data_IF_737570282493
#
_entry.id   IF_737570282493
#
_cell.length_a   1.000
_cell.length_b   1.000
_cell.length_c   1.000
_cell.angle_alpha   90.00
_cell.angle_beta   90.00
_cell.angle_gamma   90.00
#
_symmetry.space_group_name_H-M   'P 1'
#
loop_
_entity.id
_entity.type
_entity.pdbx_description
1 polymer ?
#
# COMPACT_ATOMS: atom_id res chain seq x y z
N UNK A 1 47.86 -26.28 -12.35
CA UNK A 1 47.44 -25.69 -11.00
C UNK A 1 47.25 -24.51 -10.47
N UNK A 2 46.47 -24.05 -10.34
CA UNK A 2 46.54 -22.87 -8.50
C UNK A 2 44.86 -21.95 -9.16
N UNK A 3 44.37 -22.48 -8.47
CA UNK A 3 42.49 -22.00 -7.95
C UNK A 3 42.24 -20.46 -7.57
N UNK A 4 42.17 -19.92 -8.46
CA UNK A 4 41.55 -18.41 -8.09
C UNK A 4 40.83 -18.43 -6.86
N UNK A 5 41.51 -18.21 -5.64
CA UNK A 5 40.57 -17.78 -4.53
C UNK A 5 39.70 -16.68 -4.82
N UNK A 6 38.86 -16.87 -5.17
CA UNK A 6 37.30 -16.17 -4.89
C UNK A 6 36.96 -15.64 -3.61
N UNK A 7 38.30 -14.61 -2.97
CA UNK A 7 37.62 -14.23 -1.59
C UNK A 7 36.36 -13.57 -2.05
N UNK A 8 35.21 -13.77 -1.10
CA UNK A 8 34.27 -13.08 -1.45
C UNK A 8 34.29 -11.68 -0.75
N UNK A 9 34.06 -10.44 -1.23
CA UNK A 9 34.45 -9.30 -0.53
C UNK A 9 33.90 -9.45 0.89
N UNK A 10 33.96 -8.92 1.81
CA UNK A 10 33.41 -9.30 3.16
C UNK A 10 32.35 -7.93 3.51
N UNK A 11 32.19 -7.15 2.07
CA UNK A 11 30.58 -6.45 1.96
C UNK A 11 29.77 -7.01 1.20
N UNK A 12 30.01 -7.91 0.43
CA UNK A 12 29.12 -8.88 -0.46
C UNK A 12 27.56 -9.77 0.33
N UNK A 13 28.09 -9.27 1.53
CA UNK A 13 26.49 -10.14 2.02
C UNK A 13 25.01 -8.97 2.75
N UNK A 14 24.96 -7.78 1.59
CA UNK A 14 24.05 -7.11 1.76
C UNK A 14 22.86 -7.66 0.69
N UNK A 15 21.86 -8.51 1.49
CA UNK A 15 20.76 -8.90 1.71
C UNK A 15 20.08 -7.47 1.70
N UNK A 16 19.67 -6.73 0.93
CA UNK A 16 18.81 -5.43 1.14
C UNK A 16 17.68 -6.25 1.58
N UNK A 17 17.46 -6.57 2.52
CA UNK A 17 16.11 -7.26 3.09
C UNK A 17 14.72 -5.85 2.35
N UNK A 18 14.42 -5.48 1.68
CA UNK A 18 13.10 -4.49 1.08
C UNK A 18 12.66 -4.00 2.39
N UNK A 19 12.76 -2.73 2.70
CA UNK A 19 11.73 -1.65 4.03
C UNK A 19 10.30 -2.94 4.18
N UNK A 20 10.38 -3.75 5.11
CA UNK A 20 8.71 -4.59 5.32
C UNK A 20 8.24 -3.06 5.24
N UNK A 21 6.40 -2.88 4.02
CA UNK A 21 6.01 -2.11 4.24
C UNK A 21 5.58 -2.32 6.00
N UNK A 22 5.32 -1.39 6.40
CA UNK A 22 4.86 -1.32 7.53
C UNK A 22 3.12 -1.26 7.77
N UNK A 23 2.66 -2.52 8.05
CA UNK A 23 0.79 -2.33 7.77
C UNK A 23 0.61 -2.32 8.90
N UNK A 24 0.38 -0.55 9.11
CA UNK A 24 -0.47 -0.42 10.67
C UNK A 24 -2.18 -0.71 10.91
N UNK A 25 -2.57 -1.78 11.43
CA UNK A 25 -4.15 -1.76 11.73
C UNK A 25 -4.78 -0.85 12.05
N UNK A 26 -5.85 -0.68 11.34
CA UNK A 26 -6.88 0.70 11.09
C UNK A 26 -7.79 0.33 11.42
N UNK A 27 -8.67 0.45 12.72
CA UNK A 27 -10.03 -0.05 12.99
C UNK A 27 -10.80 0.90 12.99
N UNK A 28 -11.90 1.07 11.94
CA UNK A 28 -12.71 2.39 11.42
C UNK A 28 -14.18 2.07 11.69
N UNK A 29 -14.80 2.92 12.22
CA UNK A 29 -16.33 2.89 12.82
C UNK A 29 -17.03 3.20 11.21
N UNK A 30 -17.46 2.04 10.49
CA UNK A 30 -18.26 2.40 9.15
C UNK A 30 -19.74 1.92 9.05
N UNK A 31 -20.84 3.06 8.52
CA UNK A 31 -22.13 2.26 8.63
C UNK A 31 -22.24 1.31 7.77
N UNK A 32 -23.55 0.39 8.32
CA UNK A 32 -23.89 -0.83 7.56
C UNK A 32 -23.95 -0.39 6.07
N UNK A 33 -24.81 0.53 5.47
CA UNK A 33 -24.95 0.81 4.55
C UNK A 33 -23.67 0.53 3.67
N UNK A 34 -22.67 1.24 4.19
CA UNK A 34 -21.26 1.68 3.59
C UNK A 34 -19.98 -0.09 3.60
N UNK A 35 -20.66 -0.31 4.21
CA UNK A 35 -19.90 -1.38 4.60
C UNK A 35 -20.37 -2.33 3.39
N UNK A 36 -21.45 -2.86 3.48
CA UNK A 36 -22.52 -3.38 2.13
C UNK A 36 -22.01 -3.02 0.55
N UNK A 37 -21.67 -1.66 0.10
CA UNK A 37 -21.37 -1.37 -0.79
C UNK A 37 -20.35 -1.43 -0.97
N UNK A 38 -19.13 -1.23 -0.03
CA UNK A 38 -17.87 -1.80 -0.44
C UNK A 38 -17.46 -3.11 -0.35
N UNK A 39 -18.19 -4.08 0.12
CA UNK A 39 -18.51 -5.89 -0.07
C UNK A 39 -18.47 -6.25 -1.55
N UNK A 40 -19.73 -5.28 -1.73
CA UNK A 40 -20.81 -5.61 -3.36
C UNK A 40 -19.33 -5.29 -4.51
N UNK A 41 -18.70 -3.94 -4.45
CA UNK A 41 -17.27 -3.70 -4.96
C UNK A 41 -16.28 -4.79 -4.86
N UNK A 42 -15.86 -4.88 -3.82
CA UNK A 42 -15.15 -6.00 -3.23
C UNK A 42 -15.05 -7.77 -3.82
N UNK A 43 -16.69 -8.41 -4.03
CA UNK A 43 -16.51 -8.96 -4.55
C UNK A 43 -17.10 -9.00 -6.04
N UNK A 44 -17.24 -7.64 -6.87
CA UNK A 44 -17.13 -7.24 -7.91
C UNK A 44 -15.70 -7.59 -9.15
N UNK A 45 -15.27 -7.15 -7.81
CA UNK A 45 -13.61 -6.59 -8.36
C UNK A 45 -12.28 -7.71 -8.18
N UNK A 46 -12.73 -8.80 -7.18
CA UNK A 46 -11.83 -9.81 -6.78
C UNK A 46 -10.93 -9.36 -5.74
N UNK A 47 -11.01 -8.40 -5.02
CA UNK A 47 -10.47 -7.90 -4.29
C UNK A 47 -10.64 -7.90 -2.42
N UNK A 48 -9.93 -7.54 -1.28
CA UNK A 48 -10.04 -7.69 -0.49
C UNK A 48 -10.98 -5.91 -0.29
N UNK A 49 -12.28 -5.81 0.91
CA UNK A 49 -12.29 -4.54 1.44
C UNK A 49 -11.73 -3.73 1.67
N UNK A 50 -10.58 -4.14 2.71
CA UNK A 50 -9.49 -2.74 2.99
C UNK A 50 -8.41 -2.53 1.66
N UNK A 51 -8.57 -3.63 0.45
CA UNK A 51 -7.95 -3.03 -0.45
C UNK A 51 -9.40 -1.71 -1.44
N UNK A 52 -9.81 -2.63 -1.49
CA UNK A 52 -11.08 -1.52 -2.18
C UNK A 52 -10.67 -0.01 -1.43
N UNK A 53 -11.06 -0.20 -0.05
CA UNK A 53 -11.02 1.02 0.75
C UNK A 53 -9.74 2.00 0.69
N UNK A 54 -8.11 0.94 0.43
CA UNK A 54 -7.38 1.77 0.36
C UNK A 54 -7.27 2.52 -1.26
N UNK A 55 -7.89 2.09 -2.35
CA UNK A 55 -7.84 2.41 -3.88
C UNK A 55 -8.73 3.80 -3.75
N UNK A 56 -9.94 3.57 -2.68
CA UNK A 56 -10.68 4.78 -2.71
C UNK A 56 -10.40 6.01 -1.80
N UNK A 57 -9.45 5.70 -0.68
CA UNK A 57 -8.36 7.02 -0.22
C UNK A 57 -7.68 7.07 -0.85
N UNK A 58 -7.26 6.62 -1.88
CA UNK A 58 -5.97 7.42 -2.58
C UNK A 58 -6.88 8.43 -3.78
N UNK A 59 -7.92 7.26 -4.04
CA UNK A 59 -8.99 8.74 -5.56
C UNK A 59 -9.07 9.78 -4.97
N UNK A 60 -9.69 9.78 -2.94
CA UNK A 60 -10.35 10.94 -2.63
C UNK A 60 -9.20 11.76 -2.22
N UNK A 61 -7.98 11.73 -1.57
CA UNK A 61 -6.76 12.26 -1.24
C UNK A 61 -6.66 13.51 -2.70
N UNK A 62 -6.61 12.74 -3.79
CA UNK A 62 -5.84 13.78 -4.87
C UNK A 62 -7.15 14.54 -4.79
N UNK A 63 -8.78 13.97 -5.37
CA UNK A 63 -9.49 15.24 -5.54
C UNK A 63 -9.38 15.89 -4.31
N UNK A 64 -9.34 15.89 -3.52
CA UNK A 64 -9.50 16.91 -2.01
C UNK A 64 -8.33 18.31 -2.10
N UNK A 65 -7.11 16.90 -2.07
CA UNK A 65 -5.75 18.27 -2.80
C UNK A 65 -6.24 19.01 -3.84
N UNK A 66 -6.86 18.26 -4.80
CA UNK A 66 -6.92 19.40 -6.06
C UNK A 66 -7.88 20.75 -5.95
N UNK A 67 -8.98 20.26 -4.80
CA UNK A 67 -10.23 21.03 -4.41
C UNK A 67 -9.97 21.73 -3.63
N UNK A 68 -9.13 21.41 -2.13
CA UNK A 68 -8.29 22.81 -1.41
C UNK A 68 -7.32 23.18 -1.82
N UNK A 69 -6.74 23.02 -3.34
CA UNK A 69 -5.94 23.85 -3.78
C UNK A 69 -6.86 25.13 -4.38
N UNK A 70 -7.81 24.78 -5.21
CA UNK A 70 -8.51 25.83 -6.02
C UNK A 70 -9.19 26.36 -4.92
N UNK A 71 -9.42 26.40 -3.57
CA UNK A 71 -10.11 27.26 -2.59
C UNK A 71 -8.83 27.56 -1.91
N UNK A 72 -7.78 27.97 -2.21
CA UNK A 72 -6.99 29.28 -1.75
C UNK A 72 -7.12 30.50 -2.57
N UNK A 73 -7.57 30.15 -3.72
CA UNK A 73 -7.96 31.42 -4.41
C UNK A 73 -8.76 32.60 -4.48
#
# INVERSE_FOLDING_TARGET
MRKASRRPLPWQKTGRKRPAREMVPLILRVPPAAIARLKAVAAVRKLTPARVLTVALRLYERHLQDVLRHRGD
#
